data_IF_970171069872
#
_entry.id   IF_970171069872
#
_cell.length_a   1.000
_cell.length_b   1.000
_cell.length_c   1.000
_cell.angle_alpha   90.00
_cell.angle_beta   90.00
_cell.angle_gamma   90.00
#
_symmetry.space_group_name_H-M   'P 1'
#
loop_
_entity.id
_entity.type
_entity.pdbx_description
1 polymer ?
#
# COMPACT_ATOMS: atom_id res chain seq x y z
N UNK A 1 -12.51 21.59 17.60
CA UNK A 1 -13.45 20.22 17.19
C UNK A 1 -13.08 18.98 18.28
N UNK A 2 -14.03 18.29 19.06
CA UNK A 2 -13.50 17.64 19.79
C UNK A 2 -13.56 16.46 19.02
N UNK A 3 -12.49 15.96 19.36
CA UNK A 3 -11.95 14.44 18.66
C UNK A 3 -12.78 13.34 18.71
N UNK A 4 -14.00 12.63 18.25
CA UNK A 4 -14.93 11.54 18.14
C UNK A 4 -13.24 10.52 18.18
N UNK A 5 -12.72 10.06 19.52
CA UNK A 5 -12.22 8.97 19.20
C UNK A 5 -12.88 7.62 18.40
N UNK A 6 -12.17 7.49 17.11
CA UNK A 6 -12.54 6.34 16.55
C UNK A 6 -12.22 4.75 17.81
N UNK A 7 -13.52 4.29 17.88
CA UNK A 7 -13.20 3.05 18.58
C UNK A 7 -13.76 2.11 17.10
N UNK A 8 -12.74 1.14 16.65
CA UNK A 8 -13.05 -0.36 15.55
C UNK A 8 -14.20 -0.56 15.96
N UNK A 9 -14.85 -1.19 15.07
CA UNK A 9 -16.23 -2.15 15.28
C UNK A 9 -15.81 -3.47 16.07
N UNK A 10 -14.90 -3.84 15.94
CA UNK A 10 -13.72 -5.02 16.49
C UNK A 10 -13.60 -4.60 17.98
N UNK A 11 -13.85 -3.31 18.60
CA UNK A 11 -13.32 -3.90 20.10
C UNK A 11 -15.11 -3.44 20.95
N UNK A 12 -16.01 -3.07 20.25
CA UNK A 12 -17.80 -3.44 20.46
C UNK A 12 -18.15 -4.78 21.02
N UNK A 13 -16.92 -5.67 20.63
CA UNK A 13 -17.82 -6.77 20.66
C UNK A 13 -16.89 -8.39 21.66
N UNK A 14 -16.08 -7.94 22.23
CA UNK A 14 -15.10 -8.62 22.92
C UNK A 14 -16.18 -9.45 23.98
N UNK A 15 -17.33 -9.74 23.76
CA UNK A 15 -17.98 -10.69 24.57
C UNK A 15 -17.43 -12.33 24.04
N UNK A 16 -17.04 -12.80 25.11
CA UNK A 16 -16.45 -14.21 25.19
C UNK A 16 -17.49 -15.28 25.15
N UNK A 17 -17.41 -15.64 23.27
CA UNK A 17 -18.20 -17.00 23.37
C UNK A 17 -17.41 -18.37 23.09
N UNK A 18 -17.00 -18.77 24.01
CA UNK A 18 -15.94 -19.77 24.19
C UNK A 18 -16.74 -21.11 23.06
N UNK A 19 -16.43 -20.78 21.97
CA UNK A 19 -17.15 -22.32 21.03
C UNK A 19 -16.25 -23.41 21.19
N UNK A 20 -16.88 -24.36 21.84
CA UNK A 20 -15.76 -25.38 22.22
C UNK A 20 -16.17 -26.02 20.45
N UNK A 21 -15.49 -25.84 19.35
CA UNK A 21 -15.45 -26.81 18.60
C UNK A 21 -14.44 -28.28 18.54
N UNK A 22 -15.13 -29.15 18.82
CA UNK A 22 -15.09 -30.28 18.74
C UNK A 22 -14.18 -30.44 17.42
N UNK A 23 -12.86 -30.92 17.38
CA UNK A 23 -12.11 -31.10 15.92
C UNK A 23 -11.47 -32.32 16.31
N UNK A 24 -12.18 -33.28 15.16
CA UNK A 24 -12.19 -34.37 14.99
C UNK A 24 -10.57 -34.48 14.57
N UNK A 25 -10.06 -34.98 15.16
CA UNK A 25 -7.99 -35.42 14.77
C UNK A 25 -8.22 -36.04 13.28
N UNK A 26 -8.49 -34.83 12.02
CA UNK A 26 -7.58 -35.39 10.83
C UNK A 26 -5.94 -35.67 10.98
N UNK A 27 -5.60 -36.47 10.32
CA UNK A 27 -4.29 -36.78 10.14
C UNK A 27 -3.87 -35.95 9.10
N UNK A 28 -3.34 -34.33 9.04
CA UNK A 28 -2.77 -33.97 8.37
C UNK A 28 -1.83 -34.51 7.13
N UNK A 29 -2.32 -34.79 5.90
CA UNK A 29 -1.52 -35.12 4.54
C UNK A 29 -0.86 -33.81 4.22
N UNK A 30 0.34 -33.90 3.58
CA UNK A 30 1.19 -32.66 2.89
C UNK A 30 0.56 -31.24 2.75
N UNK A 31 -0.93 -31.76 2.17
CA UNK A 31 -1.49 -30.41 1.88
C UNK A 31 -2.80 -30.10 2.75
N UNK A 32 -3.01 -28.55 3.10
CA UNK A 32 -3.92 -27.76 4.00
C UNK A 32 -5.08 -27.14 3.04
N UNK A 33 -5.63 -28.54 2.85
CA UNK A 33 -6.89 -28.65 1.81
C UNK A 33 -8.28 -28.13 2.56
N UNK A 34 -8.26 -26.82 2.88
CA UNK A 34 -9.18 -25.72 3.55
C UNK A 34 -10.04 -25.18 2.45
N UNK A 35 -11.29 -25.75 2.27
CA UNK A 35 -12.53 -24.15 1.80
C UNK A 35 -12.64 -23.33 2.71
N UNK A 36 -12.18 -22.03 2.24
CA UNK A 36 -12.13 -20.98 3.10
C UNK A 36 -13.53 -20.64 3.06
N UNK A 37 -14.21 -20.39 1.69
CA UNK A 37 -15.24 -19.86 1.57
C UNK A 37 -16.34 -20.70 2.46
N UNK A 38 -16.45 -21.73 2.74
CA UNK A 38 -17.32 -22.73 3.60
C UNK A 38 -16.91 -22.00 5.57
N UNK A 39 -16.00 -21.65 5.56
CA UNK A 39 -16.08 -21.48 7.21
C UNK A 39 -17.39 -20.92 7.87
N UNK A 40 -17.29 -21.13 8.77
CA UNK A 40 -18.22 -20.13 9.36
C UNK A 40 -17.92 -18.68 9.93
N UNK A 41 -18.17 -17.78 9.42
CA UNK A 41 -17.92 -16.11 9.42
C UNK A 41 -18.50 -15.47 10.68
N UNK A 42 -18.22 -15.03 11.23
CA UNK A 42 -18.39 -13.85 12.12
C UNK A 42 -18.57 -12.59 11.29
N UNK A 43 -19.95 -11.72 11.51
CA UNK A 43 -19.99 -10.75 10.64
C UNK A 43 -18.93 -9.99 10.58
N UNK A 44 -17.58 -9.65 11.48
CA UNK A 44 -16.75 -8.65 11.28
C UNK A 44 -15.41 -9.43 10.99
N UNK A 45 -15.41 -10.76 10.44
CA UNK A 45 -14.37 -11.00 10.08
C UNK A 45 -13.84 -10.73 8.45
N UNK A 46 -13.14 -11.04 8.26
CA UNK A 46 -13.06 -11.33 6.92
C UNK A 46 -13.67 -12.14 5.94
N UNK A 47 -14.38 -12.12 4.79
CA UNK A 47 -15.27 -12.53 3.75
C UNK A 47 -14.43 -13.25 2.95
N UNK A 48 -14.17 -14.25 2.03
CA UNK A 48 -13.88 -15.06 1.10
C UNK A 48 -14.67 -14.70 -0.19
N UNK A 49 -14.36 -14.34 -1.16
CA UNK A 49 -15.00 -14.43 -2.38
C UNK A 49 -14.71 -14.60 -3.43
N UNK A 50 -13.26 -15.21 -3.42
CA UNK A 50 -12.63 -15.98 -4.17
C UNK A 50 -11.72 -16.85 -3.53
N UNK A 51 -10.60 -17.44 -4.18
CA UNK A 51 -9.61 -18.79 -3.32
C UNK A 51 -9.40 -19.55 -4.63
N UNK A 52 -7.62 -18.68 -4.60
CA UNK A 52 -7.06 -19.90 -6.00
C UNK A 52 -5.89 -20.47 -5.32
N UNK A 53 -5.39 -21.71 -5.95
CA UNK A 53 -3.65 -22.16 -5.04
C UNK A 53 -3.03 -21.68 -6.14
N UNK A 54 -1.38 -21.78 -6.10
CA UNK A 54 -0.26 -21.41 -7.38
C UNK A 54 0.77 -21.60 -6.44
N UNK A 55 1.61 -22.06 -7.55
CA UNK A 55 2.93 -22.93 -7.43
C UNK A 55 3.80 -21.61 -7.21
N UNK A 56 3.57 -20.49 -7.81
CA UNK A 56 4.01 -19.98 -8.16
C UNK A 56 5.62 -19.82 -8.95
N UNK A 57 6.02 -20.73 -9.49
CA UNK A 57 7.11 -20.97 -10.27
C UNK A 57 7.31 -20.05 -11.59
N UNK A 58 5.80 -19.04 -11.47
CA UNK A 58 6.30 -18.00 -12.86
C UNK A 58 5.40 -16.82 -12.50
N UNK A 59 5.89 -15.33 -12.47
CA UNK A 59 4.78 -14.77 -12.02
C UNK A 59 3.32 -15.09 -12.77
N UNK A 60 1.66 -15.05 -11.97
CA UNK A 60 0.96 -15.32 -12.65
C UNK A 60 0.77 -13.89 -13.63
N UNK A 61 0.07 -14.01 -14.72
CA UNK A 61 -0.67 -13.29 -15.92
C UNK A 61 -1.36 -12.09 -15.79
N UNK A 62 -1.16 -12.22 -14.28
CA UNK A 62 -2.49 -10.84 -13.69
C UNK A 62 -1.62 -10.37 -12.34
N UNK A 63 0.00 -10.46 -12.34
CA UNK A 63 0.86 -10.03 -11.96
C UNK A 63 1.12 -8.11 -12.91
N UNK A 64 0.94 -7.33 -12.03
CA UNK A 64 1.21 -6.08 -12.22
C UNK A 64 2.55 -5.14 -11.61
N UNK A 65 3.40 -4.35 -12.92
CA UNK A 65 4.01 -3.82 -11.94
C UNK A 65 3.91 -2.04 -12.58
N UNK A 66 3.28 -0.80 -12.33
CA UNK A 66 2.99 0.33 -12.40
C UNK A 66 2.01 0.47 -13.41
N UNK A 67 1.23 -0.86 -14.00
CA UNK A 67 0.07 -0.67 -14.92
C UNK A 67 0.28 -1.80 -16.05
N UNK A 68 1.82 -2.27 -16.26
CA UNK A 68 2.79 -2.95 -17.16
C UNK A 68 2.39 -4.63 -17.16
N UNK A 69 1.97 -5.37 -17.21
CA UNK A 69 1.66 -6.57 -16.91
C UNK A 69 3.68 -7.18 -17.16
N UNK A 70 3.89 -7.96 -15.53
CA UNK A 70 5.38 -7.95 -15.32
C UNK A 70 5.52 -8.80 -16.07
N UNK A 71 4.83 -9.85 -17.22
CA UNK A 71 5.84 -10.55 -17.85
C UNK A 71 6.40 -9.65 -19.54
N UNK A 72 6.00 -8.39 -19.77
CA UNK A 72 6.21 -7.81 -20.47
C UNK A 72 7.22 -6.66 -19.89
N UNK A 73 7.14 -6.30 -18.56
CA UNK A 73 7.71 -5.56 -17.82
C UNK A 73 9.32 -5.39 -18.17
N UNK A 74 10.01 -6.35 -18.21
CA UNK A 74 11.36 -7.00 -18.70
C UNK A 74 12.08 -6.70 -20.15
N UNK A 75 11.12 -6.87 -20.98
CA UNK A 75 11.60 -6.26 -22.05
C UNK A 75 11.29 -4.96 -22.56
N UNK A 76 10.24 -3.95 -21.87
CA UNK A 76 10.26 -2.69 -22.18
C UNK A 76 11.28 -1.76 -21.25
N UNK A 77 12.08 -2.48 -20.23
CA UNK A 77 13.08 -1.84 -19.35
C UNK A 77 14.20 -2.23 -19.88
N UNK A 78 14.61 -3.29 -20.73
CA UNK A 78 16.12 -2.83 -21.44
C UNK A 78 16.19 -2.20 -22.33
N UNK A 79 15.21 -1.76 -22.76
CA UNK A 79 14.74 -0.66 -23.70
C UNK A 79 14.75 0.55 -23.58
N UNK A 80 14.80 0.73 -21.93
CA UNK A 80 14.79 2.35 -21.32
C UNK A 80 16.38 2.47 -21.32
N UNK A 81 16.95 4.25 -21.71
CA UNK A 81 17.71 4.78 -21.20
C UNK A 81 18.46 4.58 -20.24
N UNK A 82 17.37 4.69 -19.01
CA UNK A 82 18.04 4.83 -17.63
C UNK A 82 18.62 3.81 -16.63
N UNK A 83 18.35 2.91 -17.41
CA UNK A 83 18.59 1.19 -16.91
C UNK A 83 20.26 1.03 -18.36
N UNK A 84 20.65 1.81 -18.85
CA UNK A 84 21.62 1.58 -19.16
C UNK A 84 23.06 2.05 -18.31
N UNK A 85 22.66 3.07 -17.68
CA UNK A 85 23.74 3.55 -16.35
C UNK A 85 23.61 2.77 -15.16
N UNK A 86 22.63 2.35 -14.62
CA UNK A 86 23.01 1.50 -13.91
C UNK A 86 23.65 0.07 -13.71
N UNK A 87 24.55 0.00 -13.00
CA UNK A 87 25.60 -1.40 -12.36
C UNK A 87 24.67 -3.00 -12.69
N UNK A 88 23.25 -2.61 -12.40
CA UNK A 88 22.47 -4.02 -12.44
C UNK A 88 20.93 -3.60 -12.96
N UNK A 89 21.10 -4.83 -13.55
CA UNK A 89 19.82 -4.70 -14.81
C UNK A 89 18.52 -5.04 -14.13
N UNK A 90 17.21 -4.50 -14.06
CA UNK A 90 15.94 -4.50 -14.53
C UNK A 90 15.61 -6.31 -14.22
N UNK A 91 15.95 -7.18 -14.92
CA UNK A 91 16.35 -8.73 -15.43
C UNK A 91 16.56 -9.05 -13.98
N UNK A 92 18.33 -8.65 -13.71
CA UNK A 92 18.79 -9.26 -12.56
C UNK A 92 17.84 -8.91 -10.92
N UNK A 93 17.55 -8.08 -10.82
CA UNK A 93 16.88 -7.44 -9.85
C UNK A 93 15.25 -8.69 -9.25
N UNK A 94 14.78 -8.54 -10.57
CA UNK A 94 13.15 -9.72 -10.92
C UNK A 94 13.92 -10.97 -10.62
N UNK A 95 15.20 -11.38 -11.42
CA UNK A 95 15.41 -13.06 -11.06
C UNK A 95 15.91 -12.81 -9.79
N UNK A 96 16.37 -12.32 -8.88
CA UNK A 96 16.17 -12.02 -7.26
C UNK A 96 15.35 -12.30 -6.34
N UNK A 97 14.04 -11.34 -6.29
CA UNK A 97 12.46 -10.95 -6.33
C UNK A 97 12.13 -12.89 -6.41
N UNK A 98 12.59 -13.34 -7.56
CA UNK A 98 12.12 -14.66 -8.12
C UNK A 98 12.94 -15.99 -7.56
N UNK A 99 13.88 -15.54 -7.37
CA UNK A 99 14.73 -16.64 -6.80
C UNK A 99 14.46 -17.39 -5.50
N UNK A 100 13.98 -18.34 -5.18
CA UNK A 100 12.98 -18.76 -3.66
C UNK A 100 13.86 -20.12 -3.63
N UNK A 101 14.64 -20.42 -2.65
CA UNK A 101 15.07 -21.76 -2.57
C UNK A 101 14.22 -22.67 -2.25
N UNK A 102 12.72 -22.20 -1.73
CA UNK A 102 11.92 -23.07 -1.10
C UNK A 102 11.06 -22.85 -1.93
N UNK A 103 10.24 -23.79 -2.61
CA UNK A 103 9.19 -23.81 -3.86
C UNK A 103 8.06 -24.49 -2.77
N UNK A 104 7.53 -23.15 -1.85
CA UNK A 104 5.57 -23.47 -1.33
C UNK A 104 4.93 -23.23 -2.15
N UNK A 105 3.72 -24.15 -2.60
CA UNK A 105 2.79 -23.57 -2.92
C UNK A 105 1.53 -22.56 -2.08
N UNK A 106 1.40 -21.52 -2.57
CA UNK A 106 0.43 -20.81 -1.49
C UNK A 106 -1.35 -20.69 -2.54
N UNK A 107 -1.95 -20.05 -1.35
CA UNK A 107 -3.49 -19.83 -1.29
C UNK A 107 -3.46 -18.65 -1.07
N UNK A 108 -4.14 -17.87 -2.60
CA UNK A 108 -4.68 -16.56 -2.56
C UNK A 108 -6.27 -16.80 -1.99
N UNK A 109 -6.76 -15.63 -0.90
CA UNK A 109 -7.92 -15.02 -0.89
C UNK A 109 -8.34 -13.89 -0.72
N UNK A 110 -8.94 -14.02 -2.07
CA UNK A 110 -9.58 -12.32 -2.32
C UNK A 110 -11.32 -12.26 -1.56
N UNK A 111 -11.64 -11.76 -0.73
CA UNK A 111 -12.78 -11.14 -0.20
C UNK A 111 -12.83 -9.83 0.46
N UNK A 112 -14.04 -9.65 1.38
CA UNK A 112 -14.27 -8.13 2.01
C UNK A 112 -14.82 -8.14 3.55
N UNK A 113 -14.43 -6.93 4.16
CA UNK A 113 -14.10 -6.88 5.49
C UNK A 113 -15.30 -5.36 5.42
N UNK A 114 -15.17 -5.14 7.15
CA UNK A 114 -15.86 -3.73 7.37
C UNK A 114 -14.75 -2.69 7.39
N UNK A 115 -15.39 -1.57 7.37
CA UNK A 115 -14.32 -0.32 7.65
C UNK A 115 -14.90 1.07 7.44
N UNK A 116 -14.55 2.35 7.98
CA UNK A 116 -15.20 3.40 7.60
C UNK A 116 -14.43 4.13 5.98
N UNK A 117 -15.93 5.11 5.69
CA UNK A 117 -15.20 6.29 4.50
C UNK A 117 -14.66 7.39 5.31
N UNK A 118 -14.63 8.03 4.46
CA UNK A 118 -14.16 9.73 4.82
C UNK A 118 -15.23 10.58 5.54
N UNK A 119 -16.34 10.21 5.61
CA UNK A 119 -17.47 10.61 6.43
C UNK A 119 -17.79 9.31 7.88
N UNK A 120 -16.91 8.94 8.27
CA UNK A 120 -17.05 7.93 9.05
C UNK A 120 -18.03 7.47 9.00
N UNK A 121 -18.35 6.43 7.81
CA UNK A 121 -19.60 5.55 8.00
C UNK A 121 -19.11 4.26 8.03
N UNK A 122 -19.48 2.99 8.19
CA UNK A 122 -19.58 1.82 7.74
C UNK A 122 -19.96 1.90 6.57
N UNK A 123 -18.14 0.91 5.36
CA UNK A 123 -18.64 0.45 4.57
C UNK A 123 -17.70 -0.65 4.31
N UNK A 124 -18.01 -0.94 3.29
CA UNK A 124 -17.64 -2.87 3.23
C UNK A 124 -16.63 -2.14 2.19
N UNK A 125 -14.98 -2.96 2.19
CA UNK A 125 -13.59 -2.88 1.37
C UNK A 125 -13.34 -4.28 1.22
N UNK A 126 -12.07 -4.28 0.10
CA UNK A 126 -11.84 -5.56 -0.33
C UNK A 126 -10.40 -5.73 -0.29
N UNK A 127 -10.08 -6.66 -0.56
CA UNK A 127 -8.35 -7.23 -0.16
C UNK A 127 -7.97 -8.50 -1.17
N UNK A 128 -6.93 -8.47 -0.26
CA UNK A 128 -6.51 -10.23 -0.30
C UNK A 128 -5.77 -10.42 0.66
N UNK A 129 -5.68 -11.72 0.53
CA UNK A 129 -4.47 -12.53 1.63
C UNK A 129 -3.65 -13.55 0.68
N UNK A 130 -2.39 -13.60 1.00
CA UNK A 130 -1.94 -14.85 0.48
C UNK A 130 -1.32 -15.34 1.46
N UNK A 131 -1.43 -16.60 1.52
CA UNK A 131 -0.79 -17.63 2.44
C UNK A 131 0.22 -19.09 1.72
N UNK A 132 0.72 -19.71 3.06
CA UNK A 132 1.59 -21.12 2.37
C UNK A 132 0.15 -22.12 2.79
N UNK A 133 0.31 -22.85 1.65
CA UNK A 133 -1.09 -23.79 1.27
C UNK A 133 -0.92 -24.88 2.28
N UNK A 134 0.47 -25.40 3.03
CA UNK A 134 0.51 -25.80 4.12
C UNK A 134 -0.17 -25.66 5.39
N UNK A 135 -0.66 -24.08 5.58
CA UNK A 135 -1.37 -23.44 6.77
C UNK A 135 -0.43 -22.86 7.56
N UNK A 136 1.04 -23.39 7.48
CA UNK A 136 2.23 -22.42 8.34
C UNK A 136 2.72 -21.80 7.80
N UNK A 137 2.85 -20.47 8.80
CA UNK A 137 3.44 -18.91 8.28
C UNK A 137 4.78 -18.37 9.85
N UNK A 138 5.31 -18.16 9.35
CA UNK A 138 6.32 -17.44 10.50
C UNK A 138 5.78 -16.51 10.92
N UNK A 139 5.12 -14.94 10.06
CA UNK A 139 4.72 -14.10 10.55
C UNK A 139 3.59 -13.47 9.70
N UNK A 140 2.89 -12.63 9.92
CA UNK A 140 2.11 -11.69 9.14
C UNK A 140 2.62 -10.73 8.67
N UNK A 141 2.56 -9.83 7.39
CA UNK A 141 2.87 -9.15 7.05
C UNK A 141 2.00 -8.15 5.98
N UNK A 142 1.78 -6.93 6.92
CA UNK A 142 0.76 -6.17 6.00
C UNK A 142 0.89 -5.27 5.35
N UNK A 143 0.74 -5.37 4.15
CA UNK A 143 1.38 -4.60 3.12
C UNK A 143 0.31 -3.52 2.25
N UNK A 144 1.08 -2.46 2.45
CA UNK A 144 0.17 -1.22 1.55
C UNK A 144 0.28 -1.12 0.62
N UNK A 145 -0.19 -1.08 -0.66
CA UNK A 145 0.12 -0.97 -2.26
C UNK A 145 0.39 0.56 -2.70
N UNK A 146 1.46 0.88 -3.56
CA UNK A 146 1.83 2.01 -4.34
C UNK A 146 0.69 2.35 -5.11
N UNK A 147 0.50 3.09 -5.65
CA UNK A 147 -0.44 3.93 -6.34
C UNK A 147 -1.16 3.15 -8.15
N UNK A 148 -2.38 2.90 -7.50
CA UNK A 148 -2.64 1.96 -8.92
C UNK A 148 -3.72 3.20 -9.38
N UNK A 149 -3.95 3.08 -11.01
CA UNK A 149 -4.86 3.89 -11.62
C UNK A 149 -6.04 2.68 -11.65
N UNK A 150 -5.97 1.69 -12.11
CA UNK A 150 -7.41 0.85 -12.74
C UNK A 150 -7.50 -0.09 -11.53
N UNK A 151 -8.78 -0.98 -11.30
CA UNK A 151 -9.49 -1.38 -10.19
C UNK A 151 -8.64 -2.54 -10.90
N UNK A 152 -8.26 -3.23 -11.93
CA UNK A 152 -7.90 -4.34 -12.38
C UNK A 152 -6.61 -4.78 -11.63
N UNK A 153 -5.43 -3.30 -11.25
CA UNK A 153 -4.55 -3.23 -10.51
C UNK A 153 -4.81 -3.50 -8.72
N UNK A 154 -5.99 -3.53 -8.50
CA UNK A 154 -6.31 -3.49 -6.89
C UNK A 154 -5.82 -4.92 -6.36
N UNK A 155 -5.28 -5.42 -5.51
CA UNK A 155 -4.62 -6.39 -4.70
C UNK A 155 -6.14 -7.41 -4.68
N UNK A 156 -7.35 -7.12 -4.03
CA UNK A 156 -8.30 -8.50 -4.67
C UNK A 156 -8.76 -8.77 -6.26
N UNK A 157 -7.76 -8.01 -7.24
CA UNK A 157 -8.10 -8.57 -8.28
C UNK A 157 -6.85 -8.69 -9.29
N UNK A 158 -6.02 -8.62 -8.70
CA UNK A 158 -4.14 -8.92 -9.68
C UNK A 158 -3.63 -9.62 -8.18
N UNK A 159 -2.38 -10.10 -9.17
CA UNK A 159 -1.30 -10.73 -7.90
C UNK A 159 -0.13 -9.51 -7.38
N UNK A 160 -0.35 -9.11 -6.47
CA UNK A 160 1.02 -8.32 -5.78
C UNK A 160 1.98 -8.77 -6.72
N UNK A 161 3.31 -8.31 -6.75
CA UNK A 161 4.92 -9.11 -6.85
C UNK A 161 5.12 -8.87 -5.38
N UNK A 162 4.81 -8.50 -4.40
CA UNK A 162 5.21 -8.85 -3.01
C UNK A 162 4.54 -10.03 -2.24
N UNK A 163 3.63 -10.36 -2.81
CA UNK A 163 2.89 -11.62 -2.75
C UNK A 163 3.67 -13.07 -2.49
N UNK A 164 4.79 -12.89 -3.58
CA UNK A 164 5.88 -13.79 -4.05
C UNK A 164 6.60 -14.18 -2.36
N UNK A 165 6.87 -12.90 -1.25
CA UNK A 165 7.51 -13.23 0.31
C UNK A 165 6.79 -14.37 0.71
N UNK A 166 5.14 -14.51 0.54
CA UNK A 166 4.60 -15.90 0.47
C UNK A 166 4.99 -17.09 0.75
N UNK A 167 6.09 -17.60 -0.31
CA UNK A 167 6.75 -18.72 -0.43
C UNK A 167 7.88 -18.67 0.51
N UNK A 168 8.30 -17.76 1.08
CA UNK A 168 9.30 -17.68 2.64
C UNK A 168 8.26 -18.17 3.41
N UNK A 169 7.08 -18.49 3.51
CA UNK A 169 6.37 -18.95 4.66
C UNK A 169 5.44 -17.61 5.46
N UNK A 170 5.31 -16.26 4.84
CA UNK A 170 4.86 -15.55 5.63
C UNK A 170 3.21 -15.49 5.15
N UNK A 171 1.97 -15.14 6.01
CA UNK A 171 0.75 -14.54 5.62
C UNK A 171 1.31 -13.11 4.91
N UNK A 172 0.38 -13.06 3.61
CA UNK A 172 0.43 -11.56 3.40
C UNK A 172 -0.76 -11.11 3.30
N UNK A 173 -0.97 -9.45 3.54
CA UNK A 173 -2.18 -9.25 3.56
C UNK A 173 -2.15 -7.94 2.72
N UNK A 174 -3.24 -7.49 1.77
CA UNK A 174 -3.10 -6.36 1.05
C UNK A 174 -4.46 -5.97 1.13
N UNK A 175 -4.71 -5.17 1.44
CA UNK A 175 -6.24 -4.06 1.63
C UNK A 175 -6.13 -2.92 -0.17
N UNK A 176 -7.32 -3.39 -0.78
CA UNK A 176 -7.48 -2.60 -1.94
C UNK A 176 -7.70 -1.03 -1.63
N UNK A 177 -7.73 -0.49 -0.46
CA UNK A 177 -8.04 0.87 -0.33
C UNK A 177 -9.38 1.21 -0.62
N UNK A 178 -10.13 2.53 0.33
CA UNK A 178 -11.58 3.19 -0.22
C UNK A 178 -11.09 3.62 -1.82
N UNK A 179 -11.92 3.27 -2.82
CA UNK A 179 -11.87 3.98 -3.81
C UNK A 179 -11.42 2.59 -4.93
N UNK A 180 -11.09 1.78 -4.62
CA UNK A 180 -11.30 0.63 -5.22
C UNK A 180 -11.68 -0.76 -4.74
N UNK A 181 -11.09 -1.56 -5.45
CA UNK A 181 -12.03 -3.58 -5.29
C UNK A 181 -13.61 -3.03 -5.18
N UNK A 182 -14.20 -3.54 -4.54
CA UNK A 182 -15.72 -3.44 -4.22
C UNK A 182 -16.40 -2.13 -4.35
N UNK A 183 -15.55 -0.83 -3.80
CA UNK A 183 -15.57 0.43 -3.84
C UNK A 183 -14.69 1.40 -4.92
N UNK A 184 -15.08 0.34 -6.11
CA UNK A 184 -14.03 1.40 -7.17
C UNK A 184 -15.08 2.13 -7.75
N UNK A 185 -16.20 2.64 -8.05
CA UNK A 185 -17.34 3.10 -7.99
C UNK A 185 -17.20 4.68 -7.10
N UNK A 186 -16.55 4.54 -6.11
CA UNK A 186 -16.21 6.00 -5.21
C UNK A 186 -14.48 6.58 -5.73
N UNK A 187 -14.58 7.92 -5.22
CA UNK A 187 -13.46 8.66 -5.61
C UNK A 187 -12.18 7.73 -4.46
N UNK A 188 -11.54 7.98 -4.16
CA UNK A 188 -10.05 6.78 -3.90
C UNK A 188 -9.55 8.60 -2.83
N UNK A 189 -9.95 8.22 -1.88
CA UNK A 189 -9.02 9.22 -0.75
C UNK A 189 -7.40 9.42 -0.91
N UNK A 190 -7.08 10.01 -2.07
CA UNK A 190 -5.62 9.71 -2.08
C UNK A 190 -4.36 10.59 -1.06
N UNK A 191 -3.74 9.37 -0.30
CA UNK A 191 -2.88 10.27 0.35
C UNK A 191 -3.68 10.93 2.01
N UNK A 192 -4.66 10.79 2.27
CA UNK A 192 -5.19 10.80 3.52
C UNK A 192 -5.16 9.55 4.41
N UNK A 193 -3.72 9.64 5.19
CA UNK A 193 -3.09 9.31 5.88
C UNK A 193 -3.57 8.50 7.06
N UNK A 194 -4.27 9.13 7.82
CA UNK A 194 -5.63 8.22 9.05
C UNK A 194 -6.52 7.74 8.41
N UNK A 195 -7.50 7.59 7.72
CA UNK A 195 -8.19 7.12 6.77
C UNK A 195 -7.82 5.67 6.24
N UNK A 196 -6.79 5.74 5.35
CA UNK A 196 -6.04 4.98 5.06
C UNK A 196 -5.53 3.64 6.25
N UNK A 197 -4.42 4.57 6.97
CA UNK A 197 -4.05 3.64 7.83
C UNK A 197 -5.17 2.84 8.83
N UNK A 198 -6.29 3.36 8.90
CA UNK A 198 -7.32 2.64 9.69
C UNK A 198 -8.42 1.74 8.71
N UNK A 199 -8.56 1.99 7.75
CA UNK A 199 -8.74 0.80 6.39
C UNK A 199 -8.04 -0.18 6.26
N UNK A 200 -6.41 0.41 6.30
CA UNK A 200 -5.02 -0.75 6.60
C UNK A 200 -5.31 -2.02 7.80
N UNK A 201 -5.59 -1.59 8.43
CA UNK A 201 -5.68 -2.24 10.27
C UNK A 201 -6.73 -2.82 10.07
N UNK A 202 -7.67 -2.15 10.05
CA UNK A 202 -9.37 -2.80 9.77
C UNK A 202 -9.08 -4.12 8.95
N UNK A 203 -8.54 -4.20 7.97
CA UNK A 203 -8.65 -5.52 7.10
C UNK A 203 -7.82 -6.98 7.78
N UNK A 204 -6.46 -6.57 8.53
CA UNK A 204 -5.77 -7.19 9.52
C UNK A 204 -6.44 -7.85 10.91
N UNK A 205 -7.32 -6.68 11.54
CA UNK A 205 -7.97 -6.89 12.55
C UNK A 205 -9.28 -8.08 11.88
N UNK A 206 -9.94 -7.89 10.87
CA UNK A 206 -10.68 -8.69 10.30
C UNK A 206 -9.79 -10.22 9.77
N UNK A 207 -8.73 -10.47 9.56
CA UNK A 207 -8.35 -11.46 8.77
C UNK A 207 -7.63 -12.19 10.17
N UNK A 208 -6.96 -11.69 10.87
CA UNK A 208 -6.29 -12.17 12.13
C UNK A 208 -7.32 -13.65 12.63
N UNK A 209 -8.69 -13.12 13.23
CA UNK A 209 -9.06 -14.23 13.79
C UNK A 209 -9.96 -15.20 12.56
N UNK A 210 -10.00 -14.97 11.30
CA UNK A 210 -10.27 -15.50 10.11
C UNK A 210 -9.32 -17.39 10.21
N UNK A 211 -8.07 -16.43 10.04
CA UNK A 211 -6.81 -17.43 9.77
C UNK A 211 -6.90 -18.40 11.52
N UNK A 212 -7.15 -18.03 12.58
CA UNK A 212 -7.06 -18.42 13.49
C UNK A 212 -8.44 -19.89 13.37
N UNK A 213 -9.81 -19.05 13.29
CA UNK A 213 -11.01 -19.94 12.74
C UNK A 213 -10.24 -21.17 11.99
N UNK A 214 -9.55 -20.93 10.78
CA UNK A 214 -9.52 -21.53 9.87
C UNK A 214 -8.35 -22.83 9.95
N UNK A 215 -7.37 -22.55 11.48
CA UNK A 215 -6.45 -23.21 11.93
C UNK A 215 -5.09 -22.96 11.02
N UNK A 216 -5.02 -21.89 10.69
CA UNK A 216 -3.59 -21.54 10.27
C UNK A 216 -2.54 -21.03 11.47
N UNK A 217 -1.70 -21.48 11.36
CA UNK A 217 -0.53 -21.67 12.37
C UNK A 217 0.43 -20.57 12.04
N UNK A 218 0.25 -19.51 13.08
CA UNK A 218 1.41 -18.55 12.80
C UNK A 218 2.09 -18.81 13.67
N UNK A 219 3.43 -18.77 13.44
CA UNK A 219 4.64 -19.06 14.32
C UNK A 219 4.90 -18.14 15.43
N UNK A 220 4.54 -16.73 15.31
CA UNK A 220 4.86 -15.69 15.75
C UNK A 220 3.68 -14.36 15.78
N UNK A 221 4.00 -13.76 16.77
CA UNK A 221 2.37 -12.83 16.97
C UNK A 221 2.55 -10.92 16.45
N UNK A 222 4.13 -11.45 16.48
CA UNK A 222 4.78 -9.96 15.96
C UNK A 222 4.29 -9.90 14.38
N UNK A 223 3.69 -8.48 14.17
CA UNK A 223 3.45 -8.61 13.07
C UNK A 223 4.76 -7.57 11.85
N UNK A 224 4.47 -7.98 10.30
CA UNK A 224 5.81 -7.32 9.99
C UNK A 224 5.19 -6.14 9.29
N UNK A 225 5.42 -4.80 8.77
CA UNK A 225 4.40 -3.62 7.99
C UNK A 225 5.18 -3.82 6.73
N UNK A 226 4.83 -3.34 5.51
CA UNK A 226 5.96 -3.37 4.24
C UNK A 226 4.95 -2.01 3.06
N UNK A 227 5.64 -1.23 2.69
CA UNK A 227 4.75 -0.55 1.45
C UNK A 227 6.10 0.51 0.11
N UNK A 228 5.86 0.57 -0.43
CA UNK A 228 6.62 1.20 -1.02
C UNK A 228 5.61 2.50 -1.87
N UNK A 229 6.44 3.74 -2.07
CA UNK A 229 5.27 5.24 -2.56
C UNK A 229 4.13 5.37 -1.78
N UNK A 230 3.08 5.70 -2.28
CA UNK A 230 2.19 5.66 -1.90
C UNK A 230 1.61 5.24 -0.51
N UNK A 231 2.10 3.35 -0.58
CA UNK A 231 2.20 2.37 0.21
C UNK A 231 3.22 2.66 1.32
N UNK A 232 4.53 2.81 0.82
CA UNK A 232 5.40 3.70 1.89
C UNK A 232 5.31 4.92 3.06
N UNK A 233 4.30 6.13 2.85
CA UNK A 233 3.60 6.83 3.60
C UNK A 233 2.69 6.54 4.51
N UNK A 234 1.88 5.59 3.54
CA UNK A 234 0.15 4.89 4.26
C UNK A 234 1.20 3.76 5.46
N UNK A 235 2.33 3.00 5.43
CA UNK A 235 2.78 2.50 6.29
C UNK A 235 3.33 2.97 7.24
N UNK A 236 3.84 4.29 7.57
CA UNK A 236 4.22 4.87 8.32
C UNK A 236 2.56 5.46 9.10
N UNK A 237 1.95 5.77 8.22
CA UNK A 237 0.87 6.15 9.28
C UNK A 237 0.02 5.02 9.70
N UNK A 238 0.11 3.28 9.09
CA UNK A 238 -0.72 2.56 10.09
C UNK A 238 0.52 2.39 11.65
N UNK A 239 2.01 2.12 11.37
CA UNK A 239 2.88 2.14 12.49
C UNK A 239 2.51 3.00 13.60
N UNK A 240 2.23 4.65 12.93
CA UNK A 240 1.81 5.66 13.86
C UNK A 240 0.12 5.30 14.80
N UNK A 241 -0.85 4.61 13.61
CA UNK A 241 -1.76 4.41 14.32
C UNK A 241 -1.50 3.08 15.52
N UNK A 242 -0.72 2.27 14.83
CA UNK A 242 -0.86 0.66 16.03
C UNK A 242 0.00 1.79 17.50
N UNK A 243 0.82 2.43 17.69
CA UNK A 243 1.96 2.29 18.20
C UNK A 243 0.79 3.84 19.66
N UNK A 244 -0.17 4.51 18.64
CA UNK A 244 -0.42 5.08 18.95
C UNK A 244 -1.90 4.62 20.43
N UNK A 245 -2.57 3.17 19.45
CA UNK A 245 -4.11 3.08 19.63
C UNK A 245 -3.61 1.85 20.06
N UNK A 246 -3.08 1.01 19.40
CA UNK A 246 -3.05 -0.81 19.51
C UNK A 246 -1.40 -0.88 20.44
N UNK A 247 -0.58 -0.34 21.04
CA UNK A 247 0.26 -0.43 21.28
C UNK A 247 0.50 -1.93 21.98
N UNK A 248 -0.17 -1.90 23.46
CA UNK A 248 -0.92 -3.47 24.11
C UNK A 248 -1.14 -4.65 23.28
N UNK A 249 -2.15 -4.15 21.86
CA UNK A 249 -2.64 -5.59 21.61
C UNK A 249 -1.58 -5.61 20.24
N UNK A 250 -0.89 -5.08 19.72
CA UNK A 250 -0.41 -5.63 18.22
C UNK A 250 0.97 -5.30 18.79
N UNK A 251 1.96 -5.93 18.52
CA UNK A 251 3.24 -6.01 18.54
C UNK A 251 4.19 -5.77 16.66
N UNK A 252 4.57 -4.51 16.57
CA UNK A 252 5.16 -4.46 15.13
C UNK A 252 6.97 -4.87 15.07
N UNK A 253 7.33 -6.35 15.10
CA UNK A 253 8.53 -6.97 14.62
C UNK A 253 9.62 -5.71 13.68
N UNK A 254 9.19 -5.15 12.69
CA UNK A 254 9.92 -4.26 11.43
C UNK A 254 8.90 -3.50 10.64
N UNK A 255 8.89 -2.77 10.50
CA UNK A 255 8.38 -1.65 9.24
C UNK A 255 9.34 -1.64 8.13
N UNK A 256 9.34 -1.75 6.88
CA UNK A 256 9.44 -1.48 6.00
C UNK A 256 9.23 -0.39 5.04
N UNK A 257 9.51 0.51 5.18
CA UNK A 257 8.68 1.68 4.34
C UNK A 257 9.60 2.82 3.52
N UNK A 258 9.47 2.19 2.10
CA UNK A 258 10.38 2.87 0.74
C UNK A 258 9.76 3.88 -0.04
N UNK A 259 10.14 4.70 -0.36
CA UNK A 259 9.92 5.72 -1.67
C UNK A 259 8.25 6.40 -1.35
N UNK A 260 8.36 6.88 -0.27
CA UNK A 260 7.10 7.61 0.33
C UNK A 260 6.94 8.75 0.33
N UNK A 261 5.93 9.46 0.06
CA UNK A 261 5.91 10.96 0.05
C UNK A 261 5.57 11.32 1.83
N UNK A 262 6.55 11.09 2.77
CA UNK A 262 6.13 11.15 4.11
C UNK A 262 5.68 12.86 4.30
N UNK A 263 6.39 13.80 3.60
CA UNK A 263 5.33 15.08 3.40
C UNK A 263 4.79 15.16 2.07
N UNK A 264 3.80 15.63 2.28
CA UNK A 264 2.54 15.52 0.52
C UNK A 264 3.18 16.63 0.54
N UNK A 265 2.69 17.69 1.09
CA UNK A 265 3.20 19.04 0.97
C UNK A 265 3.89 19.25 0.06
N UNK A 266 5.50 18.53 0.76
CA UNK A 266 7.18 18.81 -0.10
C UNK A 266 6.58 18.12 -1.47
N UNK A 267 6.64 17.30 -1.68
CA UNK A 267 6.01 16.45 -3.08
C UNK A 267 5.28 17.50 -3.79
N UNK A 268 3.74 17.79 -3.48
CA UNK A 268 3.32 18.65 -4.16
C UNK A 268 3.85 19.62 -4.72
N UNK A 269 4.15 20.79 -3.81
CA UNK A 269 5.33 21.65 -4.28
C UNK A 269 6.61 22.13 -5.03
N UNK A 270 6.95 20.44 -5.02
CA UNK A 270 8.02 20.28 -5.85
C UNK A 270 7.38 20.12 -7.24
N UNK A 271 6.61 19.46 -7.59
CA UNK A 271 5.87 19.64 -8.89
C UNK A 271 5.80 21.64 -9.43
N UNK A 272 4.86 21.86 -8.36
CA UNK A 272 4.72 23.06 -8.42
C UNK A 272 5.70 24.13 -8.77
N UNK A 273 6.58 24.28 -8.20
CA UNK A 273 7.69 25.12 -8.18
C UNK A 273 9.04 24.59 -9.10
N UNK A 274 8.98 23.50 -9.74
CA UNK A 274 10.07 23.13 -11.09
C UNK A 274 8.89 23.10 -12.34
N UNK A 275 8.06 23.45 -11.98
CA UNK A 275 6.97 23.52 -13.24
C UNK A 275 6.76 22.30 -13.75
N UNK A 276 7.03 21.03 -12.87
CA UNK A 276 7.06 19.79 -13.83
C UNK A 276 6.64 18.48 -12.67
N UNK A 277 5.82 17.95 -13.27
CA UNK A 277 5.19 16.65 -12.32
C UNK A 277 5.33 15.49 -13.54
N UNK A 278 6.59 14.88 -12.82
CA UNK A 278 7.05 13.42 -13.93
C UNK A 278 6.44 12.28 -13.58
N UNK A 279 5.07 12.52 -12.89
CA UNK A 279 4.11 11.14 -12.80
C UNK A 279 2.86 12.25 -13.08
N UNK A 280 2.50 12.97 -13.77
CA UNK A 280 0.92 13.96 -13.90
C UNK A 280 -0.19 13.49 -13.36
N UNK A 281 -0.72 12.26 -13.38
CA UNK A 281 -1.62 11.69 -12.21
C UNK A 281 -1.73 12.40 -11.24
N UNK A 282 -0.80 11.91 -10.62
CA UNK A 282 -0.27 12.69 -9.05
C UNK A 282 -0.75 13.76 -8.66
N UNK A 283 -0.89 14.64 -9.79
CA UNK A 283 -1.65 16.61 -9.64
C UNK A 283 -3.04 16.14 -9.14
N UNK A 284 -4.15 15.44 -10.10
CA UNK A 284 -5.47 15.19 -10.07
C UNK A 284 -5.69 14.51 -8.47
N UNK A 285 -4.65 13.11 -8.59
CA UNK A 285 -4.84 11.83 -7.18
C UNK A 285 -4.95 12.70 -6.17
N UNK A 286 -4.13 13.70 -5.98
CA UNK A 286 -3.99 14.96 -4.40
C UNK A 286 -4.74 15.32 -4.19
N UNK A 287 -5.09 16.13 -5.46
CA UNK A 287 -6.09 17.40 -4.94
C UNK A 287 -7.60 16.59 -4.94
N UNK A 288 -8.08 15.93 -5.86
CA UNK A 288 -8.97 15.15 -5.15
C UNK A 288 -8.94 14.74 -3.81
N UNK A 289 -7.91 13.53 -3.41
CA UNK A 289 -7.70 12.77 -1.93
C UNK A 289 -8.01 14.18 -0.62
N UNK A 290 -7.03 14.72 -0.87
CA UNK A 290 -7.27 16.20 0.08
C UNK A 290 -8.61 16.75 -0.01
N UNK A 291 -9.75 17.24 -0.97
CA UNK A 291 -10.82 17.62 -1.04
C UNK A 291 -11.59 16.91 -0.27
N UNK A 292 -11.57 15.47 -0.79
CA UNK A 292 -12.45 14.49 -0.25
C UNK A 292 -12.36 14.35 1.17
N UNK A 293 -11.41 14.04 1.56
CA UNK A 293 -10.64 12.90 2.47
C UNK A 293 -10.44 14.07 3.98
N UNK A 294 -10.91 15.83 3.56
CA UNK A 294 -11.12 16.81 4.47
C UNK A 294 -11.95 17.47 4.28
N UNK A 295 -13.41 17.18 3.52
CA UNK A 295 -14.30 17.91 3.35
C UNK A 295 -14.30 19.27 3.08
N UNK A 296 -13.87 19.43 1.96
CA UNK A 296 -12.94 21.07 1.83
C UNK A 296 -13.96 21.36 0.50
N UNK A 297 -14.18 22.44 0.68
CA UNK A 297 -15.22 23.51 -0.50
C UNK A 297 -14.26 23.89 -1.51
N UNK A 298 -14.13 23.40 -2.08
CA UNK A 298 -13.03 23.80 -3.15
C UNK A 298 -13.74 22.98 -4.74
N UNK A 299 -13.82 24.10 -5.45
CA UNK A 299 -13.72 23.51 -7.04
C UNK A 299 -12.86 23.24 -7.65
N UNK A 300 -12.66 21.84 -8.09
CA UNK A 300 -11.27 21.78 -9.05
C UNK A 300 -11.63 22.10 -10.45
N UNK A 301 -12.83 22.65 -10.80
CA UNK A 301 -12.60 23.09 -12.34
C UNK A 301 -11.58 24.60 -12.14
N UNK A 302 -11.93 25.23 -11.15
CA UNK A 302 -10.45 26.74 -11.28
C UNK A 302 -9.32 26.51 -10.47
N UNK A 303 -8.94 25.01 -10.55
CA UNK A 303 -7.62 24.81 -10.30
C UNK A 303 -7.30 23.96 -11.34
N UNK A 304 -7.39 23.36 -12.04
CA UNK A 304 -7.55 22.48 -13.26
C UNK A 304 -7.24 23.10 -14.75
N UNK A 305 -6.72 22.79 -15.55
CA UNK A 305 -6.87 23.14 -17.10
C UNK A 305 -7.88 22.44 -17.38
N UNK A 306 -9.18 23.07 -18.43
CA UNK A 306 -10.18 22.33 -18.57
C UNK A 306 -10.12 21.25 -19.41
N UNK A 307 -9.06 20.87 -19.94
CA UNK A 307 -9.38 19.34 -20.42
C UNK A 307 -8.94 18.32 -19.80
N UNK A 308 -8.08 18.94 -18.47
CA UNK A 308 -7.76 17.49 -17.26
C UNK A 308 -8.97 17.45 -16.92
N UNK A 309 -9.49 18.55 -16.23
CA UNK A 309 -10.92 18.67 -15.34
C UNK A 309 -12.09 18.15 -15.72
N UNK A 310 -12.50 18.31 -17.50
CA UNK A 310 -13.39 17.45 -18.34
C UNK A 310 -13.34 16.01 -18.33
N UNK A 311 -11.91 15.53 -18.33
CA UNK A 311 -12.02 13.91 -18.39
C UNK A 311 -10.84 13.69 -16.89
N UNK A 312 -11.33 13.90 -15.96
CA UNK A 312 -10.68 13.36 -14.53
C UNK A 312 -11.68 12.22 -14.11
N UNK A 313 -13.18 12.44 -14.35
CA UNK A 313 -13.91 11.02 -14.10
C UNK A 313 -13.78 9.88 -15.16
N UNK A 314 -13.97 10.14 -16.67
CA UNK A 314 -13.00 8.75 -17.07
C UNK A 314 -11.87 9.23 -17.32
N UNK A 315 -10.54 9.56 -17.10
CA UNK A 315 -9.67 9.23 -17.07
C UNK A 315 -9.07 8.22 -15.02
N UNK A 316 -9.60 9.15 -14.32
CA UNK A 316 -8.79 8.83 -12.91
C UNK A 316 -9.88 7.78 -11.88
N UNK A 317 -11.21 8.66 -12.20
CA UNK A 317 -12.16 7.95 -11.51
C UNK A 317 -13.02 7.03 -11.71
N UNK A 318 -13.31 6.41 -13.28
CA UNK A 318 -13.98 5.20 -13.47
C UNK A 318 -13.08 3.89 -13.55
N UNK A 319 -11.91 4.08 -13.13
CA UNK A 319 -10.80 2.87 -12.18
C UNK A 319 -10.60 1.99 -13.68
N UNK A 320 -10.58 2.82 -14.76
CA UNK A 320 -10.20 1.72 -16.01
C UNK A 320 -8.73 1.63 -16.95
N UNK A 321 -8.71 2.48 -16.22
CA UNK A 321 -6.81 2.94 -16.90
C UNK A 321 -5.69 2.96 -15.79
N UNK A 322 -4.85 2.17 -16.39
CA UNK A 322 -3.77 2.10 -15.32
C UNK A 322 -3.02 3.64 -15.41
N UNK A 323 -2.32 3.74 -13.89
CA UNK A 323 -1.51 5.51 -13.83
C UNK A 323 -0.92 5.53 -15.23
N UNK A 324 -0.12 4.71 -15.69
CA UNK A 324 0.38 4.98 -17.11
C UNK A 324 0.04 5.34 -18.53
N UNK A 325 -1.46 4.51 -18.16
CA UNK A 325 -2.45 5.24 -19.45
C UNK A 325 -2.89 6.61 -18.97
N UNK A 326 -3.44 6.61 -17.86
CA UNK A 326 -3.72 8.40 -17.45
C UNK A 326 -2.69 9.12 -17.95
N UNK A 327 -1.14 9.11 -17.59
CA UNK A 327 -0.15 9.66 -18.13
C UNK A 327 0.25 10.15 -19.08
N UNK A 328 -0.23 8.72 -19.90
CA UNK A 328 -0.41 9.22 -21.30
C UNK A 328 -1.29 10.26 -21.51
N UNK A 329 -2.73 10.04 -21.37
CA UNK A 329 -4.00 10.76 -21.83
C UNK A 329 -3.74 12.03 -21.53
N UNK A 330 -3.03 12.41 -20.14
CA UNK A 330 -2.73 14.10 -19.62
C UNK A 330 -1.83 13.97 -21.12
N UNK A 331 -0.81 13.41 -21.33
CA UNK A 331 0.16 14.45 -22.39
C UNK A 331 1.19 15.05 -22.02
N UNK A 332 1.63 15.71 -21.23
CA UNK A 332 2.16 16.36 -20.60
C UNK A 332 2.80 16.27 -19.36
N UNK A 333 4.45 16.47 -18.81
CA UNK A 333 4.32 16.78 -17.67
C UNK A 333 4.70 17.95 -17.10
N UNK A 334 4.21 19.08 -17.49
CA UNK A 334 4.62 20.32 -17.20
C UNK A 334 2.97 20.83 -16.48
N UNK A 335 3.52 21.29 -15.20
CA UNK A 335 2.79 20.99 -14.41
C UNK A 335 1.20 22.65 -14.71
N UNK A 336 2.11 23.40 -15.41
CA UNK A 336 1.39 24.79 -15.63
C UNK A 336 0.30 24.08 -17.02
N UNK A 337 0.18 22.96 -17.54
CA UNK A 337 -0.45 22.72 -18.59
C UNK A 337 -1.95 21.79 -17.71
N UNK A 338 -0.87 21.13 -16.59
CA UNK A 338 -1.96 20.56 -15.96
C UNK A 338 -3.08 21.40 -14.92
N UNK A 339 -2.79 22.22 -13.95
CA UNK A 339 -3.22 23.34 -13.29
C UNK A 339 -3.55 24.38 -13.69
N UNK A 340 -4.67 25.22 -13.67
CA UNK A 340 -4.90 26.61 -13.71
C UNK A 340 -3.71 27.63 -12.93
N UNK A 341 -3.63 28.58 -13.94
CA UNK A 341 -3.54 30.09 -12.72
C UNK A 341 -3.78 29.91 -12.25
N UNK A 342 -4.84 29.89 -11.34
CA UNK A 342 -4.86 29.69 -9.90
C UNK A 342 -4.96 28.61 -8.69
N UNK A 343 -4.54 27.67 -9.78
CA UNK A 343 -4.09 26.07 -9.22
C UNK A 343 -2.02 26.50 -8.80
N UNK A 344 -2.10 27.11 -9.66
CA UNK A 344 -0.57 27.64 -9.35
C UNK A 344 0.09 28.46 -8.67
N UNK A 345 -1.32 29.70 -8.12
CA UNK A 345 -1.05 30.19 -7.13
C UNK A 345 -1.20 30.14 -5.73
N UNK A 346 0.11 29.84 -5.42
CA UNK A 346 0.71 29.60 -4.05
C UNK A 346 -0.17 30.84 -2.44
N UNK A 347 -0.36 31.39 -3.56
CA UNK A 347 -1.30 33.00 -2.23
C UNK A 347 -2.44 32.90 -2.61
N UNK A 348 -3.06 32.13 -3.71
CA UNK A 348 -4.87 31.75 -3.40
C UNK A 348 -5.66 31.20 -2.19
N UNK A 349 -6.63 31.63 -2.17
CA UNK A 349 -7.71 30.89 -1.00
C UNK A 349 -7.46 30.04 -0.97
N UNK A 350 -8.03 29.09 -2.02
CA UNK A 350 -8.25 27.73 -2.31
C UNK A 350 -6.80 26.59 -2.43
N UNK A 351 -5.79 27.09 -2.73
CA UNK A 351 -5.20 26.80 -3.01
C UNK A 351 -4.14 26.62 -1.07
N UNK A 352 -4.19 27.82 -0.53
CA UNK A 352 -3.75 27.66 0.53
C UNK A 352 -4.64 26.82 1.65
N UNK A 353 -5.60 26.31 1.01
CA UNK A 353 -6.72 25.52 2.30
C UNK A 353 -6.20 23.75 1.69
N UNK A 354 -5.97 23.96 0.10
CA UNK A 354 -5.83 22.40 0.14
C UNK A 354 -3.74 22.10 0.45
N UNK A 355 -2.92 23.23 0.80
CA UNK A 355 -1.82 22.87 1.27
C UNK A 355 -1.91 22.66 2.87
N UNK A 356 -2.89 23.50 3.28
CA UNK A 356 -3.26 22.95 4.76
C UNK A 356 -3.33 21.43 5.33
N UNK A 357 -4.00 21.06 4.03
CA UNK A 357 -4.64 20.05 4.23
C UNK A 357 -3.71 18.44 3.89
N UNK A 358 -2.82 19.07 2.83
CA UNK A 358 -1.80 18.17 2.82
C UNK A 358 -0.59 18.47 3.81
N UNK A 359 -0.63 19.22 4.59
CA UNK A 359 0.41 19.33 5.55
C UNK A 359 0.04 18.30 6.73
N UNK A 360 -1.39 18.38 7.24
CA UNK A 360 -2.20 17.91 8.11
C UNK A 360 -2.03 16.38 7.82
N UNK A 361 -2.25 16.17 6.51
CA UNK A 361 -1.26 14.49 6.02
C UNK A 361 -0.24 13.92 6.10
N UNK A 362 0.48 14.95 6.05
CA UNK A 362 1.97 14.83 6.09
C UNK A 362 2.11 13.97 7.29
N UNK A 363 2.73 12.93 7.50
CA UNK A 363 3.02 12.09 8.75
C UNK A 363 4.27 12.77 9.23
N UNK A 364 5.08 13.57 8.61
CA UNK A 364 6.20 14.38 9.26
C UNK A 364 5.48 15.07 10.19
N UNK A 365 4.08 15.72 9.79
CA UNK A 365 4.10 16.55 10.45
C UNK A 365 3.44 16.38 12.14
N UNK A 366 3.08 15.31 12.35
CA UNK A 366 2.76 14.60 13.44
C UNK A 366 3.69 14.68 14.20
N UNK A 367 3.21 14.69 15.89
CA UNK A 367 4.10 15.22 17.07
C UNK A 367 4.82 13.66 17.53
N UNK A 368 4.95 13.05 16.31
CA UNK A 368 5.45 11.18 16.76
C UNK A 368 6.92 10.94 16.01
N UNK A 369 7.48 9.75 16.64
CA UNK A 369 8.77 9.25 16.60
C UNK A 369 8.69 7.82 16.40
N UNK A 370 8.74 6.97 15.19
CA UNK A 370 8.78 5.43 15.05
C UNK A 370 8.87 4.99 16.40
N UNK A 371 8.84 4.35 17.02
CA UNK A 371 9.23 3.39 18.32
C UNK A 371 9.72 2.09 17.81
N UNK A 372 8.86 1.16 17.06
CA UNK A 372 9.47 -0.27 16.19
C UNK A 372 10.19 -0.12 15.02
N UNK A 373 11.43 -0.77 15.01
CA UNK A 373 12.03 -0.74 14.03
C UNK A 373 11.90 -0.17 12.74
N UNK A 374 12.13 0.24 12.02
CA UNK A 374 12.31 0.73 10.87
C UNK A 374 13.11 0.89 10.06
N UNK A 375 12.79 0.09 8.71
CA UNK A 375 13.97 -0.20 7.44
C UNK A 375 13.54 1.15 6.58
N UNK A 376 13.90 2.32 6.82
CA UNK A 376 13.73 3.41 5.49
C UNK A 376 14.70 3.35 4.10
N UNK A 377 13.60 3.04 3.21
CA UNK A 377 14.62 2.99 2.07
C UNK A 377 14.29 4.02 0.83
N UNK A 378 15.10 4.59 0.22
CA UNK A 378 15.15 5.39 -0.57
C UNK A 378 15.85 6.17 -2.01
N UNK A 379 15.58 5.86 -3.22
CA UNK A 379 16.40 6.15 -4.27
C UNK A 379 16.67 7.80 -4.54
N UNK A 380 17.92 8.15 -4.59
CA UNK A 380 18.15 9.63 -4.59
C UNK A 380 18.04 10.19 -6.06
N UNK A 381 17.63 9.14 -6.70
CA UNK A 381 17.57 9.52 -8.20
C UNK A 381 15.74 9.26 -8.46
N UNK A 382 14.96 9.49 -7.48
CA UNK A 382 13.83 9.35 -7.72
C UNK A 382 13.31 10.62 -8.27
N UNK A 383 12.43 10.79 -9.35
CA UNK A 383 12.27 11.85 -9.82
C UNK A 383 10.91 11.77 -9.80
N UNK A 384 10.17 10.60 -9.18
CA UNK A 384 8.87 10.72 -8.93
C UNK A 384 8.39 11.36 -7.24
N UNK A 385 8.82 10.78 -6.49
CA UNK A 385 8.65 11.27 -4.90
C UNK A 385 10.14 11.67 -4.40
N UNK A 386 10.34 12.68 -4.59
CA UNK A 386 11.22 13.82 -4.45
C UNK A 386 12.27 13.28 -3.14
N UNK A 387 13.17 12.72 -2.85
CA UNK A 387 14.57 12.73 -1.77
C UNK A 387 14.04 13.29 -0.75
N UNK A 388 13.96 15.04 -0.76
CA UNK A 388 13.55 15.60 0.44
C UNK A 388 12.56 15.10 1.13
N UNK A 389 11.53 13.94 0.63
CA UNK A 389 10.89 13.48 1.90
C UNK A 389 11.90 12.38 3.05
N UNK A 390 12.58 11.65 2.43
CA UNK A 390 13.44 10.78 3.33
C UNK A 390 14.69 11.47 3.73
N UNK A 391 15.04 12.72 3.24
CA UNK A 391 16.00 13.56 3.94
C UNK A 391 15.33 14.38 5.05
N UNK A 392 13.80 14.61 5.36
CA UNK A 392 13.07 15.48 6.31
C UNK A 392 13.09 14.37 7.29
N UNK A 393 12.57 12.89 6.49
CA UNK A 393 12.20 12.40 7.53
C UNK A 393 13.43 11.53 8.49
N UNK A 394 14.51 11.77 7.96
CA UNK A 394 16.49 11.47 8.44
C UNK A 394 16.11 12.66 9.62
N UNK A 395 15.36 13.52 9.21
CA UNK A 395 16.44 14.95 9.97
C UNK A 395 14.79 15.06 11.34
N UNK A 396 13.55 14.57 10.97
CA UNK A 396 12.54 14.39 11.93
C UNK A 396 13.06 13.42 13.18
N UNK A 397 12.84 12.48 12.53
CA UNK A 397 13.27 10.82 13.09
C UNK A 397 14.54 10.61 13.42
N UNK A 398 15.00 10.80 14.81
CA UNK A 398 16.53 10.81 14.86
C UNK A 398 16.38 9.10 15.64
N UNK A 399 15.49 8.28 15.93
CA UNK A 399 15.55 7.25 16.71
C UNK A 399 16.41 6.08 16.18
N UNK A 400 17.50 5.38 17.10
CA UNK A 400 18.20 4.23 16.91
C UNK A 400 17.68 3.35 15.95
N UNK A 401 16.41 3.12 16.58
CA UNK A 401 15.57 2.00 15.53
C UNK A 401 15.33 2.37 13.95
N UNK A 402 15.83 3.37 13.57
CA UNK A 402 15.82 4.08 12.14
C UNK A 402 17.11 3.63 11.27
N UNK A 403 16.98 2.18 10.72
CA UNK A 403 17.86 2.44 9.74
C UNK A 403 17.58 2.39 8.22
N UNK A 404 18.51 3.81 7.72
CA UNK A 404 18.12 4.58 6.39
C UNK A 404 19.09 3.51 5.49
N UNK A 405 18.52 3.60 4.20
CA UNK A 405 19.11 3.17 3.22
C UNK A 405 18.49 3.69 1.86
N UNK A 406 19.85 4.55 1.86
CA UNK A 406 19.47 5.71 0.89
C UNK A 406 20.73 5.15 -0.35
N UNK A 407 20.69 5.73 -1.03
CA UNK A 407 21.39 5.29 -2.49
C UNK A 407 20.72 5.78 -3.84
N UNK A 408 21.83 5.92 -5.14
CA UNK A 408 21.28 5.56 -6.16
C UNK A 408 20.93 4.32 -6.83
N UNK A 409 19.60 4.36 -6.40
CA UNK A 409 18.69 2.88 -6.99
C UNK A 409 18.65 2.87 -8.25
N UNK A 410 18.63 4.01 -9.12
CA UNK A 410 17.78 4.57 -10.07
C UNK A 410 16.89 4.92 -10.22
N UNK A 411 15.44 5.96 -10.93
CA UNK A 411 14.27 6.27 -10.80
C UNK A 411 13.33 5.26 -9.45
N UNK A 412 11.82 6.06 -9.56
CA UNK A 412 10.91 5.36 -8.93
C UNK A 412 10.87 3.72 -8.89
N UNK A 413 10.82 3.49 -9.79
CA UNK A 413 10.52 1.83 -10.13
C UNK A 413 11.62 1.46 -9.91
N UNK A 414 12.55 1.64 -10.40
CA UNK A 414 14.00 0.97 -10.30
C UNK A 414 14.18 0.55 -8.42
N UNK A 415 14.02 1.94 -7.83
CA UNK A 415 13.72 1.90 -6.62
C UNK A 415 12.62 0.78 -6.07
N UNK A 416 11.22 0.77 -6.12
CA UNK A 416 10.28 -0.34 -5.78
C UNK A 416 11.12 -1.93 -6.09
N UNK A 417 11.73 -1.87 -7.13
CA UNK A 417 12.27 -3.48 -7.57
C UNK A 417 13.61 -3.84 -6.27
N UNK A 418 14.08 -2.43 -5.89
CA UNK A 418 15.42 -2.89 -5.14
C UNK A 418 14.79 -2.90 -3.81
N UNK A 419 13.58 -1.79 -3.52
CA UNK A 419 13.03 -2.19 -2.18
C UNK A 419 12.85 -3.57 -2.20
N UNK A 420 11.62 -4.17 -2.97
CA UNK A 420 11.21 -5.29 -2.50
C UNK A 420 12.34 -6.65 -2.73
N UNK A 421 13.73 -6.60 -3.39
CA UNK A 421 14.59 -7.24 -3.05
C UNK A 421 15.19 -7.28 -2.07
N UNK A 422 15.51 -5.41 -1.39
CA UNK A 422 16.40 -5.28 -0.05
C UNK A 422 15.02 -6.47 1.17
N UNK A 423 14.10 -5.97 1.25
CA UNK A 423 13.10 -6.62 1.86
C UNK A 423 14.03 -8.03 1.78
N UNK A 424 12.91 -8.86 1.05
CA UNK A 424 13.24 -10.47 0.82
C UNK A 424 14.54 -10.79 1.43
N UNK A 425 15.97 -9.61 0.76
CA UNK A 425 17.09 -10.62 1.54
C UNK A 425 17.12 -9.92 3.50
N UNK A 426 16.52 -9.26 3.40
CA UNK A 426 16.71 -8.98 5.02
C UNK A 426 15.77 -10.04 5.80
N UNK A 427 14.81 -10.63 5.18
CA UNK A 427 13.74 -11.34 6.14
C UNK A 427 14.53 -12.76 5.90
N UNK A 428 14.97 -13.22 4.69
CA UNK A 428 16.22 -14.05 4.49
C UNK A 428 16.98 -14.22 5.58
N UNK A 429 17.95 -13.43 5.98
CA UNK A 429 18.62 -13.09 7.12
C UNK A 429 18.32 -12.91 8.39
N UNK A 430 17.30 -12.41 8.80
CA UNK A 430 16.10 -13.05 10.03
C UNK A 430 15.61 -14.01 10.17
N UNK A 431 15.78 -15.00 9.52
CA UNK A 431 15.69 -16.63 9.23
C UNK A 431 16.54 -17.33 9.83
N UNK A 432 18.18 -16.89 9.12
CA UNK A 432 19.25 -17.66 9.47
C UNK A 432 20.02 -17.15 10.90
N UNK A 433 19.49 -15.98 11.88
CA UNK A 433 20.15 -15.94 12.91
C UNK A 433 18.87 -16.77 14.34
N UNK A 434 18.45 -17.47 13.88
CA UNK A 434 17.68 -18.40 14.55
C UNK A 434 18.46 -20.05 14.42
#
# INVERSE_FOLDING_TARGET
MKSKKYIPIAKLLSISLSLTLLLSSCTFGDNFDVDFSSLPTDSTWFKVTSQRTSTLDELPADCYIEGVPAAEYGQKIEQSPMWRTSSTSAASVMQEILDFSNRRTVIELSGTYWSVDEEWNDVQLSGKVVLPADGKAERIILVSHYTIGSNAEAPSRCFPIEAMLAKMGYVMIFPDYLGYGVTADRVHPYLVMDLTAINVLDMYLAVRPFLEAAGVEVAHDEILLMGYSQGGANTMAVQHLIEAAYYDEIKIRRVFAGGGPYDVLATYDHFVTRDTADYPIAVPLVMQGMIIGNNLDLNMEQLMQPYVYENIDYWVNSKQFTTAQVNKAIGTKITHNILSEKGMDRTSEEVSELYKAMTTNSILSYSWEPQAPVYLFHSMDDEVVTFANASRARVKWTNANIQYNFGHYGGHIQGYLRFVSSVKTLLEQDREIK
#
